data_IF_993944253074
#
_entry.id   IF_993944253074
#
_cell.length_a   1.000
_cell.length_b   1.000
_cell.length_c   1.000
_cell.angle_alpha   90.00
_cell.angle_beta   90.00
_cell.angle_gamma   90.00
#
_symmetry.space_group_name_H-M   'P 1'
#
loop_
_entity.id
_entity.type
_entity.pdbx_description
1 polymer ?
#
# COMPACT_ATOMS: atom_id res chain seq x y z
N UNK A 1 -12.16 -2.50 -21.63
CA UNK A 1 -10.79 -2.31 -22.61
C UNK A 1 -10.06 -1.63 -21.34
N UNK A 2 -9.13 -1.81 -21.06
CA UNK A 2 -8.42 -1.43 -19.99
C UNK A 2 -7.89 0.33 -20.30
N UNK A 3 -8.24 1.28 -19.86
CA UNK A 3 -8.32 2.47 -20.25
C UNK A 3 -7.06 2.86 -19.24
N UNK A 4 -5.47 2.46 -19.57
CA UNK A 4 -4.46 3.15 -18.86
C UNK A 4 -4.31 4.52 -19.32
N UNK A 5 -4.09 4.89 -18.90
CA UNK A 5 -3.30 6.51 -19.02
C UNK A 5 -2.30 6.37 -20.39
N UNK A 6 -2.33 7.68 -21.10
CA UNK A 6 -1.99 6.87 -22.43
C UNK A 6 -0.06 7.15 -22.17
N UNK A 7 0.58 7.66 -21.01
CA UNK A 7 1.96 7.24 -20.80
C UNK A 7 2.60 6.28 -20.17
N UNK A 8 1.30 5.18 -19.49
CA UNK A 8 1.50 3.95 -19.23
C UNK A 8 1.22 3.40 -20.70
N UNK A 9 1.25 2.98 -21.91
CA UNK A 9 0.67 2.87 -22.99
C UNK A 9 2.21 1.83 -23.33
N UNK A 10 1.68 0.46 -23.53
CA UNK A 10 2.89 -0.40 -24.07
C UNK A 10 3.87 -0.23 -25.66
N UNK A 11 3.37 1.15 -25.79
CA UNK A 11 4.41 2.16 -27.13
C UNK A 11 5.96 1.62 -26.75
N UNK A 12 6.35 1.94 -25.42
CA UNK A 12 7.91 2.52 -24.58
C UNK A 12 8.18 3.32 -24.72
N UNK A 13 7.49 4.57 -24.97
CA UNK A 13 7.61 5.87 -25.18
C UNK A 13 7.91 6.50 -23.83
N UNK A 14 7.49 6.23 -22.93
CA UNK A 14 7.91 6.53 -20.88
C UNK A 14 9.39 6.14 -21.16
N UNK A 15 10.41 7.27 -20.90
CA UNK A 15 11.62 7.10 -20.46
C UNK A 15 11.91 7.22 -19.37
N UNK A 16 11.41 7.99 -18.54
CA UNK A 16 11.40 7.80 -16.85
C UNK A 16 10.48 8.66 -16.64
N UNK A 17 10.76 9.12 -14.89
CA UNK A 17 9.57 9.67 -14.17
C UNK A 17 10.18 10.48 -13.12
N UNK A 18 10.31 12.04 -13.12
CA UNK A 18 10.40 13.02 -11.88
C UNK A 18 9.68 13.02 -11.11
N UNK A 19 10.23 12.33 -9.93
CA UNK A 19 9.21 12.71 -8.86
C UNK A 19 9.66 14.38 -8.04
N UNK A 20 8.66 14.86 -7.68
CA UNK A 20 8.69 16.28 -7.39
C UNK A 20 7.75 16.48 -5.57
N UNK A 21 8.59 16.33 -4.63
CA UNK A 21 7.86 16.51 -3.37
C UNK A 21 7.76 17.67 -2.89
N UNK A 22 7.03 18.52 -2.17
CA UNK A 22 6.86 19.50 -1.20
C UNK A 22 5.62 19.53 -0.72
N UNK A 23 6.04 20.55 0.51
CA UNK A 23 4.56 20.77 0.89
C UNK A 23 4.19 21.34 0.87
N UNK A 24 4.41 22.64 -0.51
CA UNK A 24 3.24 23.02 -1.30
C UNK A 24 3.27 22.96 -2.66
N UNK A 25 1.97 22.64 -3.29
CA UNK A 25 1.43 22.39 -4.55
C UNK A 25 2.47 23.47 -5.63
N UNK A 26 2.41 24.95 -4.95
CA UNK A 26 2.79 25.72 -5.76
C UNK A 26 4.43 25.44 -6.33
N UNK A 27 5.15 25.17 -5.04
CA UNK A 27 6.80 24.94 -5.54
C UNK A 27 7.26 23.55 -6.31
N UNK A 28 6.25 22.53 -6.22
CA UNK A 28 6.09 21.45 -7.12
C UNK A 28 6.01 21.69 -8.37
N UNK A 29 4.68 23.01 -8.90
CA UNK A 29 4.37 23.18 -10.25
C UNK A 29 5.63 24.33 -10.79
N UNK A 30 6.25 25.22 -9.64
CA UNK A 30 7.46 26.10 -10.04
C UNK A 30 8.64 24.99 -10.29
N UNK A 31 9.31 23.79 -9.70
CA UNK A 31 10.06 23.11 -10.24
C UNK A 31 10.18 22.19 -11.12
N UNK A 32 8.47 21.67 -11.26
CA UNK A 32 8.52 20.67 -12.57
C UNK A 32 8.55 21.89 -13.69
N UNK A 33 8.62 23.34 -13.79
CA UNK A 33 8.62 24.28 -14.75
C UNK A 33 10.32 24.61 -14.95
N UNK A 34 10.97 24.79 -13.85
CA UNK A 34 12.57 24.77 -13.83
C UNK A 34 13.39 23.77 -14.51
N UNK A 35 12.80 22.43 -14.27
CA UNK A 35 13.09 21.19 -14.69
C UNK A 35 12.81 21.03 -16.61
N UNK A 36 11.56 21.24 -16.74
CA UNK A 36 11.42 21.47 -18.35
C UNK A 36 12.08 22.60 -18.89
N UNK A 37 12.14 23.83 -17.71
CA UNK A 37 13.27 24.86 -18.85
C UNK A 37 14.94 24.30 -18.99
N UNK A 38 15.54 23.73 -17.98
CA UNK A 38 16.38 23.21 -18.07
C UNK A 38 16.84 22.21 -19.47
N UNK A 39 15.64 21.14 -19.62
CA UNK A 39 15.77 19.99 -20.80
C UNK A 39 15.14 20.60 -21.70
N UNK A 40 14.76 21.78 -22.12
CA UNK A 40 13.80 22.34 -23.07
C UNK A 40 13.39 21.44 -24.11
N UNK A 41 13.84 21.01 -24.92
CA UNK A 41 13.04 20.66 -26.71
C UNK A 41 13.47 18.70 -26.16
N UNK A 42 14.69 18.25 -25.16
CA UNK A 42 15.05 17.69 -24.88
C UNK A 42 14.65 16.12 -24.75
N UNK A 43 13.17 17.16 -23.74
CA UNK A 43 12.15 16.18 -23.31
C UNK A 43 10.85 16.53 -23.94
N UNK A 44 9.88 15.61 -23.33
CA UNK A 44 8.59 15.76 -23.59
C UNK A 44 7.66 15.20 -22.50
N UNK A 45 6.72 16.23 -22.10
CA UNK A 45 5.88 15.24 -20.93
C UNK A 45 5.16 14.64 -20.99
N UNK A 46 4.19 13.09 -21.09
CA UNK A 46 3.53 12.40 -21.68
C UNK A 46 2.54 12.32 -20.68
N UNK A 47 2.56 13.16 -19.40
CA UNK A 47 1.76 12.87 -18.47
C UNK A 47 1.82 13.84 -16.66
N UNK A 48 1.21 13.72 -16.08
CA UNK A 48 1.55 14.67 -14.90
C UNK A 48 0.63 14.06 -13.90
N UNK A 49 1.33 13.40 -12.59
CA UNK A 49 0.27 12.46 -11.33
C UNK A 49 0.59 13.00 -10.47
N UNK A 50 -1.01 14.28 -9.84
CA UNK A 50 -0.42 15.17 -8.91
C UNK A 50 -1.04 14.24 -7.53
N UNK A 51 -0.29 14.11 -6.67
CA UNK A 51 -0.90 13.14 -5.22
C UNK A 51 -0.31 14.28 -4.26
N UNK A 52 -1.51 13.88 -2.90
CA UNK A 52 -1.64 14.88 -1.88
C UNK A 52 -2.00 13.78 -0.64
N UNK A 53 -1.30 14.33 0.38
CA UNK A 53 -1.73 13.60 1.37
C UNK A 53 -3.09 14.21 2.21
N UNK A 54 -4.01 13.38 2.58
CA UNK A 54 -4.88 13.46 2.77
C UNK A 54 -5.05 14.09 4.03
N UNK A 55 -6.64 14.66 4.47
CA UNK A 55 -6.57 15.27 6.29
C UNK A 55 -6.65 13.42 6.88
N UNK A 56 -5.96 13.63 7.83
CA UNK A 56 -5.88 12.39 8.23
C UNK A 56 -4.75 11.47 7.90
N UNK A 57 -4.53 10.04 8.48
CA UNK A 57 -3.56 10.00 8.06
C UNK A 57 -4.03 8.02 7.52
N UNK A 58 -4.54 8.22 6.80
CA UNK A 58 -5.45 7.08 5.53
C UNK A 58 -5.27 7.13 4.24
N UNK A 59 -5.12 6.37 3.55
CA UNK A 59 -5.69 6.31 2.00
C UNK A 59 -7.54 6.13 1.89
N UNK A 60 -7.59 6.60 0.42
CA UNK A 60 -8.80 6.67 0.51
C UNK A 60 -10.07 5.78 1.19
N UNK A 61 -9.87 4.70 0.93
CA UNK A 61 -10.60 3.65 1.42
C UNK A 61 -10.58 4.12 3.14
N UNK A 62 -9.49 5.00 3.65
CA UNK A 62 -9.39 5.21 5.23
C UNK A 62 -8.75 4.75 6.16
N UNK A 63 -8.03 3.43 5.31
CA UNK A 63 -7.08 2.84 5.85
C UNK A 63 -5.88 3.37 6.52
N UNK A 64 -5.34 3.95 7.37
CA UNK A 64 -3.89 4.31 7.71
C UNK A 64 -2.89 3.46 7.00
N UNK A 65 -2.45 4.01 6.69
CA UNK A 65 -0.87 3.68 5.47
C UNK A 65 -0.05 4.13 6.22
N UNK A 66 1.35 3.76 5.33
CA UNK A 66 2.63 3.79 5.69
C UNK A 66 3.05 2.98 7.37
N UNK A 67 2.45 2.03 7.98
CA UNK A 67 2.35 1.42 8.96
C UNK A 67 3.98 0.34 8.84
N UNK A 68 3.81 -0.54 8.43
CA UNK A 68 4.86 -1.63 7.69
C UNK A 68 5.70 -1.23 6.76
N UNK A 69 6.83 -1.04 6.92
CA UNK A 69 8.08 -1.02 5.76
C UNK A 69 9.05 -2.02 6.43
N UNK A 70 10.15 -2.69 5.20
CA UNK A 70 11.52 -3.82 6.14
C UNK A 70 12.22 -2.58 6.33
N UNK A 71 12.54 -2.91 7.96
CA UNK A 71 14.26 -2.18 8.14
C UNK A 71 15.68 -2.69 7.32
N UNK A 72 16.17 -2.17 6.87
CA UNK A 72 17.58 -2.43 6.41
C UNK A 72 18.68 -2.79 7.79
N UNK A 73 19.26 -3.36 7.35
CA UNK A 73 20.78 -4.14 8.21
C UNK A 73 21.72 -3.19 8.10
N UNK A 74 22.08 -2.04 9.46
CA UNK A 74 22.89 -1.37 9.17
C UNK A 74 22.55 0.23 8.88
N UNK A 75 21.01 0.21 9.05
CA UNK A 75 20.82 1.73 8.97
C UNK A 75 19.11 1.53 10.04
N UNK A 76 19.30 2.50 10.91
CA UNK A 76 19.06 2.55 11.85
C UNK A 76 18.55 1.21 12.91
N UNK A 77 17.58 1.06 13.68
CA UNK A 77 17.01 -0.13 14.59
C UNK A 77 15.25 -0.38 14.05
N UNK A 78 15.26 -1.66 14.13
CA UNK A 78 14.28 -2.32 13.76
C UNK A 78 13.26 -1.92 14.42
N UNK A 79 11.82 -1.59 14.67
CA UNK A 79 10.85 -1.95 15.90
C UNK A 79 10.64 -3.47 15.96
N UNK A 80 9.98 -3.76 17.31
CA UNK A 80 9.51 -5.00 17.16
C UNK A 80 7.88 -5.11 16.24
N UNK A 81 8.32 -6.66 15.30
CA UNK A 81 7.73 -7.88 14.53
C UNK A 81 7.93 -6.96 13.17
N UNK A 82 8.99 -5.66 13.18
CA UNK A 82 9.37 -5.30 11.95
C UNK A 82 10.61 -5.93 11.10
N UNK A 83 10.38 -6.26 9.88
CA UNK A 83 11.15 -7.53 9.12
C UNK A 83 12.59 -6.61 9.05
N UNK A 84 13.22 -7.53 9.54
CA UNK A 84 15.36 -6.48 9.27
C UNK A 84 15.50 -7.48 8.47
N UNK A 85 15.79 -7.09 7.14
CA UNK A 85 16.46 -7.18 5.60
C UNK A 85 17.80 -6.84 5.76
N UNK A 86 18.24 -7.54 4.72
CA UNK A 86 20.00 -7.09 4.21
C UNK A 86 19.69 -6.01 2.92
N UNK A 87 20.28 -4.79 3.16
CA UNK A 87 20.42 -3.72 2.29
C UNK A 87 19.64 -4.21 0.60
N UNK A 88 20.71 -5.14 0.21
CA UNK A 88 20.46 -5.33 -1.25
C UNK A 88 19.31 -6.10 -1.78
N UNK A 89 18.29 -6.39 -0.52
CA UNK A 89 17.02 -6.67 -1.34
C UNK A 89 16.45 -5.62 -2.00
N UNK A 90 16.77 -4.54 -1.46
CA UNK A 90 16.34 -2.79 -1.78
C UNK A 90 17.06 -1.89 -2.70
N UNK A 91 18.47 -2.09 -2.53
CA UNK A 91 19.65 -1.31 -2.68
C UNK A 91 20.47 -1.98 -3.49
N UNK A 92 20.61 -1.97 -5.05
CA UNK A 92 21.04 -2.63 -5.96
C UNK A 92 23.01 -2.40 -5.47
N UNK A 93 23.60 -3.48 -5.77
CA UNK A 93 25.36 -3.56 -5.58
C UNK A 93 25.45 -3.83 -3.77
N UNK A 94 24.46 -4.63 -2.90
CA UNK A 94 24.77 -4.75 -2.07
C UNK A 94 23.99 -6.30 -1.36
N UNK A 95 24.73 -6.94 -0.46
CA UNK A 95 24.56 -8.16 0.40
C UNK A 95 22.88 -7.88 0.32
N UNK A 96 22.43 -9.34 -0.45
CA UNK A 96 21.11 -9.61 -0.64
C UNK A 96 20.35 -9.19 -1.38
N UNK A 97 21.06 -8.54 -2.77
CA UNK A 97 20.76 -8.18 -4.06
C UNK A 97 20.95 -9.76 -5.10
N UNK A 98 19.84 -10.42 -5.60
CA UNK A 98 20.19 -11.52 -6.37
C UNK A 98 20.87 -11.70 -7.20
N UNK A 99 21.81 -10.51 -7.93
CA UNK A 99 22.85 -10.51 -9.03
C UNK A 99 24.05 -10.31 -8.42
N UNK A 100 24.22 -10.36 -7.44
CA UNK A 100 25.82 -10.10 -6.58
C UNK A 100 25.67 -11.49 -5.65
N UNK A 101 24.58 -11.84 -5.32
CA UNK A 101 24.51 -13.14 -3.80
C UNK A 101 24.93 -13.96 -5.16
N UNK A 102 24.74 -14.49 -6.55
CA UNK A 102 25.05 -15.19 -7.75
C UNK A 102 25.94 -14.80 -8.07
N UNK A 103 27.32 -16.10 -7.94
CA UNK A 103 28.43 -16.08 -8.89
C UNK A 103 28.18 -16.09 -10.09
N UNK A 104 27.08 -16.69 -10.80
CA UNK A 104 27.14 -17.17 -11.83
C UNK A 104 26.34 -16.26 -12.73
N UNK A 105 25.46 -15.30 -12.36
CA UNK A 105 24.52 -14.47 -12.50
C UNK A 105 25.87 -13.56 -13.17
N UNK A 106 25.10 -12.60 -14.24
CA UNK A 106 25.56 -12.06 -15.44
C UNK A 106 25.70 -10.14 -14.22
N UNK A 107 26.63 -9.98 -14.08
CA UNK A 107 26.76 -8.89 -12.74
C UNK A 107 26.06 -7.72 -13.11
N UNK A 108 25.25 -6.55 -12.76
CA UNK A 108 24.85 -5.16 -12.97
C UNK A 108 26.39 -4.28 -13.35
N UNK A 109 25.87 -3.64 -14.36
CA UNK A 109 26.84 -2.03 -14.90
C UNK A 109 27.05 -1.65 -13.69
N UNK A 110 28.30 -1.15 -13.10
CA UNK A 110 29.11 -1.09 -11.71
C UNK A 110 27.53 0.50 -11.56
N UNK A 111 27.42 1.64 -12.36
CA UNK A 111 26.96 2.68 -12.75
C UNK A 111 25.77 2.45 -12.05
N UNK A 112 24.93 1.44 -12.18
CA UNK A 112 23.65 1.16 -11.63
C UNK A 112 23.92 0.69 -9.54
N UNK A 113 24.92 0.94 -9.32
CA UNK A 113 24.98 0.33 -7.74
C UNK A 113 24.69 1.45 -6.77
N UNK A 114 23.96 1.41 -5.63
CA UNK A 114 22.94 1.91 -5.24
C UNK A 114 21.77 3.03 -5.60
N UNK A 115 20.91 2.30 -6.86
CA UNK A 115 20.03 2.38 -7.37
C UNK A 115 18.69 1.36 -7.01
N UNK A 116 17.65 1.65 -7.19
CA UNK A 116 16.72 0.88 -7.03
C UNK A 116 15.65 0.48 -8.29
N UNK A 117 14.56 -0.70 -8.74
CA UNK A 117 13.86 -0.37 -9.43
C UNK A 117 12.54 0.63 -8.72
N UNK A 118 11.65 0.94 -9.47
CA UNK A 118 10.66 1.64 -8.93
C UNK A 118 9.55 1.03 -10.13
N UNK A 119 8.30 0.54 -9.16
CA UNK A 119 7.21 0.75 -9.80
C UNK A 119 6.63 1.40 -9.22
N UNK A 120 5.87 2.13 -10.26
CA UNK A 120 4.62 3.21 -10.01
C UNK A 120 3.66 2.43 -10.52
N UNK A 121 2.65 2.93 -10.30
CA UNK A 121 1.24 2.44 -10.54
C UNK A 121 -0.09 3.45 -10.02
N UNK A 122 -0.64 3.97 -11.33
CA UNK A 122 -1.99 4.74 -10.78
C UNK A 122 -3.12 3.52 -10.41
N UNK A 123 -2.90 3.37 -9.13
CA UNK A 123 -4.95 2.91 -8.78
C UNK A 123 -5.93 3.54 -8.50
N UNK A 124 -6.64 3.57 -9.11
CA UNK A 124 -7.74 3.79 -9.07
C UNK A 124 -8.66 3.29 -7.79
N UNK A 125 -9.70 3.92 -7.16
CA UNK A 125 -9.93 3.67 -5.84
C UNK A 125 -11.69 3.96 -6.17
N UNK A 126 -12.48 3.09 -6.20
CA UNK A 126 -14.11 3.21 -6.16
C UNK A 126 -14.12 2.93 -4.52
N UNK A 127 -14.23 4.03 -3.69
CA UNK A 127 -14.46 4.33 -2.82
C UNK A 127 -15.85 4.08 -2.29
N UNK A 128 -16.76 4.63 -2.75
CA UNK A 128 -18.38 4.57 -2.61
C UNK A 128 -18.92 2.72 -2.59
N UNK A 129 -18.13 2.56 -3.73
CA UNK A 129 -18.16 1.00 -4.07
C UNK A 129 -18.12 0.00 -2.96
N UNK A 130 -16.73 0.59 -2.52
CA UNK A 130 -16.48 -0.06 -1.03
C UNK A 130 -17.11 0.01 0.55
N UNK A 131 -17.32 1.26 0.34
CA UNK A 131 -18.53 1.93 1.31
C UNK A 131 -19.65 0.87 1.59
N UNK A 132 -20.42 0.72 0.09
CA UNK A 132 -21.63 -0.36 0.33
C UNK A 132 -21.48 -1.74 -0.23
N UNK A 133 -20.29 -1.73 0.21
CA UNK A 133 -19.82 -3.46 -0.29
C UNK A 133 -19.66 -3.92 1.42
N UNK A 134 -19.08 -2.88 2.48
CA UNK A 134 -18.59 -2.92 3.64
C UNK A 134 -20.55 -3.18 4.52
N UNK A 135 -21.48 -2.19 3.90
CA UNK A 135 -22.45 -2.03 4.66
C UNK A 135 -23.49 -3.07 3.95
N UNK A 136 -23.35 -3.55 3.13
CA UNK A 136 -24.04 -5.14 2.51
C UNK A 136 -23.93 -6.13 3.36
N UNK A 137 -22.43 -6.48 3.36
CA UNK A 137 -22.25 -7.41 3.73
C UNK A 137 -21.39 -8.16 5.14
N UNK A 138 -21.30 -6.46 6.07
CA UNK A 138 -20.96 -7.11 7.71
C UNK A 138 -21.83 -7.89 8.40
N UNK A 139 -23.03 -7.67 8.14
CA UNK A 139 -23.85 -8.95 8.96
C UNK A 139 -23.40 -10.38 9.33
N UNK A 140 -22.61 -10.53 7.84
CA UNK A 140 -22.14 -12.07 7.95
C UNK A 140 -21.13 -12.43 9.02
N UNK A 141 -20.49 -11.50 9.94
CA UNK A 141 -19.80 -11.72 11.15
C UNK A 141 -20.78 -12.37 12.24
N UNK A 142 -21.07 -12.80 12.90
CA UNK A 142 -22.39 -13.20 14.04
C UNK A 142 -22.31 -11.93 14.47
N UNK A 143 -23.53 -11.59 14.97
CA UNK A 143 -23.54 -10.59 16.83
C UNK A 143 -23.64 -11.64 17.82
N UNK A 144 -23.85 -12.83 18.01
CA UNK A 144 -23.85 -13.63 18.78
C UNK A 144 -22.86 -14.79 18.99
N UNK A 145 -22.12 -14.44 20.20
CA UNK A 145 -20.57 -15.05 20.27
C UNK A 145 -19.49 -15.39 19.14
N UNK A 146 -19.10 -14.39 19.09
CA UNK A 146 -17.93 -14.94 18.39
C UNK A 146 -16.66 -15.47 19.31
N UNK A 147 -16.62 -16.74 18.60
CA UNK A 147 -15.31 -17.46 20.02
C UNK A 147 -14.91 -16.82 21.03
N UNK A 148 -14.25 -16.97 22.50
CA UNK A 148 -14.51 -16.97 23.31
C UNK A 148 -15.25 -15.84 23.96
N UNK A 149 -16.57 -15.36 23.60
CA UNK A 149 -17.48 -14.82 24.91
C UNK A 149 -17.55 -13.17 24.32
N UNK A 150 -16.98 -13.00 23.60
CA UNK A 150 -16.83 -11.35 23.23
C UNK A 150 -18.38 -11.30 22.22
N UNK A 151 -18.71 -9.89 22.69
CA UNK A 151 -19.98 -9.48 21.82
C UNK A 151 -20.13 -8.18 21.08
N UNK A 152 -20.67 -8.31 19.70
CA UNK A 152 -19.87 -7.21 18.86
C UNK A 152 -21.30 -6.56 18.80
N UNK A 153 -21.39 -5.09 18.79
CA UNK A 153 -22.17 -4.28 17.95
C UNK A 153 -22.19 -4.41 16.95
N UNK A 154 -23.69 -3.59 16.06
CA UNK A 154 -23.12 -3.21 14.70
C UNK A 154 -22.49 -2.81 14.26
N UNK A 155 -21.53 -2.00 14.81
CA UNK A 155 -20.91 -0.89 14.30
C UNK A 155 -19.72 -1.46 13.99
N UNK A 156 -19.01 -2.63 15.38
CA UNK A 156 -18.04 -3.24 15.51
C UNK A 156 -17.80 -4.24 14.60
N UNK A 157 -19.50 -4.71 14.32
CA UNK A 157 -19.00 -6.25 13.12
C UNK A 157 -19.00 -5.45 12.31
N UNK A 158 -19.03 -4.11 11.42
CA UNK A 158 -19.31 -3.32 10.82
C UNK A 158 -17.74 -3.24 10.28
N UNK A 159 -16.94 -2.27 11.01
CA UNK A 159 -15.69 -2.57 11.56
C UNK A 159 -14.71 -3.15 11.58
N UNK A 160 -15.12 -4.69 12.14
CA UNK A 160 -14.13 -5.66 11.99
C UNK A 160 -14.58 -6.74 10.66
N UNK A 161 -15.97 -6.43 9.75
CA UNK A 161 -15.80 -7.16 8.39
C UNK A 161 -14.60 -6.27 7.34
N UNK A 162 -14.53 -5.00 7.63
CA UNK A 162 -13.76 -4.31 7.00
C UNK A 162 -12.36 -4.46 7.25
N UNK A 163 -11.64 -4.53 8.73
CA UNK A 163 -10.76 -4.81 8.83
C UNK A 163 -10.45 -6.31 8.65
N UNK A 164 -11.32 -7.15 8.38
CA UNK A 164 -10.91 -8.51 7.92
C UNK A 164 -9.98 -8.67 6.29
N UNK A 165 -10.96 -7.40 5.63
CA UNK A 165 -10.45 -7.30 3.71
C UNK A 165 -8.98 -6.92 3.77
N UNK A 166 -8.42 -5.64 5.05
CA UNK A 166 -7.10 -5.03 4.97
C UNK A 166 -6.38 -6.08 5.85
N UNK A 167 -6.92 -6.38 7.11
CA UNK A 167 -5.65 -7.00 8.24
C UNK A 167 -5.73 -6.27 9.22
N UNK A 168 -6.15 -4.92 9.44
CA UNK A 168 -6.11 -4.01 10.29
C UNK A 168 -7.10 -3.03 10.24
N UNK A 169 -8.18 -2.81 11.50
CA UNK A 169 -8.64 -1.29 11.60
C UNK A 169 -8.20 -0.59 10.88
N UNK A 170 -9.06 0.69 10.54
CA UNK A 170 -8.91 2.05 9.88
C UNK A 170 -8.04 2.63 10.69
N UNK A 171 -7.92 2.35 12.08
CA UNK A 171 -6.70 3.10 12.81
C UNK A 171 -5.43 3.07 12.61
N UNK A 172 -5.39 1.78 12.26
CA UNK A 172 -4.07 0.56 11.82
C UNK A 172 -3.97 -0.54 12.73
N UNK A 173 -4.70 -0.15 14.35
CA UNK A 173 -4.89 -1.79 14.84
C UNK A 173 -4.83 -3.04 14.18
N UNK A 174 -3.58 -3.78 14.25
CA UNK A 174 -3.84 -5.52 13.60
C UNK A 174 -4.92 -6.32 14.01
N UNK A 175 -4.98 -6.81 13.25
CA UNK A 175 -6.06 -7.98 13.19
C UNK A 175 -5.65 -9.02 13.95
N UNK A 176 -4.37 -9.52 14.10
CA UNK A 176 -3.61 -10.18 14.67
C UNK A 176 -3.60 -9.63 16.01
N UNK A 177 -3.24 -8.62 16.76
CA UNK A 177 -3.13 -8.24 17.82
C UNK A 177 -4.91 -8.31 18.47
N UNK A 178 -5.86 -7.82 17.69
CA UNK A 178 -7.08 -7.25 17.89
C UNK A 178 -7.86 -7.65 17.37
N UNK A 179 -8.29 -9.32 17.32
CA UNK A 179 -9.19 -10.06 16.28
C UNK A 179 -10.35 -9.54 16.19
N UNK A 180 -11.31 -8.81 17.29
CA UNK A 180 -12.75 -8.72 17.24
C UNK A 180 -12.74 -7.10 17.54
N UNK A 181 -12.76 -6.65 18.49
CA UNK A 181 -12.65 -5.40 19.19
C UNK A 181 -11.77 -4.62 18.46
N UNK A 182 -11.72 -3.48 17.96
CA UNK A 182 -10.55 -2.82 18.18
C UNK A 182 -10.18 -2.05 19.52
N UNK A 183 -8.74 -2.31 19.89
CA UNK A 183 -8.11 -2.11 21.00
C UNK A 183 -6.72 -1.01 20.39
N UNK A 184 -7.13 0.21 21.07
CA UNK A 184 -6.26 0.93 20.78
C UNK A 184 -4.79 1.38 21.24
N UNK A 185 -4.24 0.23 22.15
CA UNK A 185 -3.48 0.19 23.05
C UNK A 185 -2.37 -0.21 21.89
N UNK A 186 -2.84 -1.02 20.73
CA UNK A 186 -1.77 -1.59 20.07
C UNK A 186 -1.38 -0.36 18.53
N UNK A 187 -2.00 0.69 18.73
CA UNK A 187 -1.48 1.93 18.15
C UNK A 187 -0.11 2.15 18.31
N UNK A 188 0.47 1.82 19.59
CA UNK A 188 1.80 2.16 19.87
C UNK A 188 3.05 1.91 19.45
N UNK A 189 3.75 2.42 19.16
CA UNK A 189 5.15 1.95 17.67
C UNK A 189 5.69 0.54 18.30
N UNK A 190 5.37 -0.08 19.61
CA UNK A 190 6.25 -1.16 19.67
C UNK A 190 5.48 -2.06 19.76
N UNK A 191 4.17 -2.08 19.54
CA UNK A 191 2.82 -2.81 19.44
C UNK A 191 2.87 -2.97 18.15
N UNK A 192 2.14 -1.96 17.66
CA UNK A 192 1.43 -2.21 15.70
C UNK A 192 2.08 -3.13 14.71
N UNK A 193 3.22 -2.87 14.85
CA UNK A 193 3.34 -4.26 13.92
C UNK A 193 4.11 -5.73 14.37
N UNK A 194 4.08 -5.52 16.00
CA UNK A 194 4.68 -6.68 16.67
C UNK A 194 3.97 -8.26 16.63
N UNK A 195 3.54 -8.71 15.54
CA UNK A 195 2.95 -9.84 15.40
C UNK A 195 3.49 -10.95 14.13
N UNK A 196 3.47 -12.19 14.04
CA UNK A 196 3.81 -12.86 12.86
C UNK A 196 2.90 -13.78 12.30
N UNK A 197 1.46 -14.24 12.81
CA UNK A 197 0.64 -14.82 12.35
C UNK A 197 0.40 -16.15 12.95
N UNK A 198 1.51 -16.42 14.04
CA UNK A 198 1.49 -17.77 14.55
C UNK A 198 0.57 -17.91 15.80
N UNK A 199 -0.14 -16.76 16.07
CA UNK A 199 -1.34 -17.20 17.22
C UNK A 199 -2.28 -18.06 16.96
N UNK A 200 -2.62 -18.72 17.65
CA UNK A 200 -3.53 -20.01 17.54
C UNK A 200 -4.76 -20.30 16.95
N UNK A 201 -5.23 -18.72 17.24
CA UNK A 201 -6.94 -18.72 16.72
C UNK A 201 -7.13 -18.44 15.70
N UNK A 202 -5.86 -17.76 14.27
CA UNK A 202 -5.78 -17.58 12.71
C UNK A 202 -7.03 -16.51 12.62
N UNK A 203 -6.53 -15.73 13.41
CA UNK A 203 -7.50 -14.35 13.58
C UNK A 203 -7.42 -13.24 12.65
N UNK A 204 -6.59 -13.11 11.60
CA UNK A 204 -6.64 -12.69 10.27
C UNK A 204 -6.35 -13.69 9.52
N UNK A 205 -7.79 -13.24 8.31
CA UNK A 205 -7.68 -14.25 7.05
C UNK A 205 -6.62 -14.48 5.80
N UNK A 206 -6.22 -15.01 5.84
CA UNK A 206 -5.26 -15.56 4.80
C UNK A 206 -5.20 -14.83 3.29
N UNK A 207 -6.79 -14.49 3.16
CA UNK A 207 -6.65 -13.29 1.98
C UNK A 207 -6.65 -12.07 2.11
N UNK A 208 -6.62 -11.54 3.63
CA UNK A 208 -6.43 -10.55 4.04
C UNK A 208 -5.19 -9.32 3.37
N UNK A 209 -5.03 -8.21 2.83
CA UNK A 209 -4.18 -7.63 1.94
C UNK A 209 -3.20 -7.86 2.84
N UNK A 210 -3.02 -7.19 3.94
CA UNK A 210 -1.39 -7.13 4.46
C UNK A 210 -0.71 -8.65 4.81
N UNK A 211 -1.60 -9.55 4.74
CA UNK A 211 -1.36 -10.81 5.13
C UNK A 211 -0.74 -11.67 3.75
N UNK A 212 -1.11 -11.44 3.00
CA UNK A 212 -1.33 -11.47 1.07
C UNK A 212 0.28 -10.95 1.10
N UNK A 213 0.45 -9.71 1.52
CA UNK A 213 1.62 -8.38 1.16
C UNK A 213 2.65 -8.66 1.64
N UNK A 214 2.82 -9.24 2.80
CA UNK A 214 3.61 -9.70 4.01
C UNK A 214 2.65 -10.60 5.23
N UNK A 215 3.30 -11.90 4.25
CA UNK A 215 3.06 -13.41 5.04
C UNK A 215 3.26 -13.41 6.41
N UNK A 216 4.49 -13.02 6.63
CA UNK A 216 5.52 -13.47 8.06
C UNK A 216 5.83 -14.68 8.30
N UNK A 217 5.56 -15.57 9.22
CA UNK A 217 5.50 -16.62 9.43
C UNK A 217 4.41 -17.49 8.47
N UNK A 218 5.09 -18.40 7.72
CA UNK A 218 4.60 -19.25 6.40
C UNK A 218 5.57 -20.39 6.51
N UNK A 219 6.35 -20.46 8.01
CA UNK A 219 7.21 -22.09 7.67
C UNK A 219 5.95 -23.17 8.34
N UNK A 220 6.34 -24.39 7.25
CA UNK A 220 7.45 -24.91 6.88
C UNK A 220 7.30 -24.50 4.90
N UNK A 221 6.31 -23.64 4.57
CA UNK A 221 6.04 -23.67 3.08
C UNK A 221 7.16 -22.46 2.43
N UNK A 222 7.90 -21.90 3.26
CA UNK A 222 8.56 -21.25 2.20
C UNK A 222 9.75 -20.42 3.42
N UNK A 223 11.06 -20.52 2.79
CA UNK A 223 12.16 -19.97 3.81
C UNK A 223 11.90 -18.55 4.45
N UNK A 224 12.78 -18.35 5.06
CA UNK A 224 12.99 -16.71 5.82
C UNK A 224 13.46 -15.95 4.61
N UNK A 225 14.65 -16.38 3.98
CA UNK A 225 15.32 -15.65 3.02
C UNK A 225 14.31 -15.43 1.55
N UNK A 226 13.91 -16.43 1.26
CA UNK A 226 12.69 -15.83 0.48
C UNK A 226 11.74 -14.84 0.43
N UNK A 227 11.20 -14.99 2.07
CA UNK A 227 9.84 -14.02 2.01
C UNK A 227 10.89 -12.66 2.54
N UNK A 228 12.02 -12.86 2.91
CA UNK A 228 12.89 -11.17 3.06
C UNK A 228 13.60 -10.90 1.61
N UNK A 229 13.17 -11.69 0.47
CA UNK A 229 13.49 -11.23 -0.79
C UNK A 229 12.41 -10.53 -1.34
N UNK A 230 11.07 -11.02 -0.85
CA UNK A 230 9.93 -10.29 -1.70
C UNK A 230 9.45 -9.11 -0.97
N UNK A 231 10.26 -8.61 0.11
CA UNK A 231 9.68 -7.06 0.40
C UNK A 231 9.98 -6.11 -0.43
N UNK A 232 9.04 -5.47 -0.18
CA UNK A 232 8.96 -3.62 -1.04
C UNK A 232 9.24 -2.43 -0.13
N UNK A 233 9.72 -1.32 -0.33
CA UNK A 233 9.74 -0.04 0.05
C UNK A 233 8.58 0.16 -0.35
N UNK A 234 7.54 0.71 0.41
CA UNK A 234 6.20 1.84 -0.67
C UNK A 234 6.24 3.32 -0.11
N UNK A 235 5.89 3.92 -0.97
CA UNK A 235 6.30 5.39 -0.76
C UNK A 235 5.14 5.82 -1.91
N UNK A 236 4.16 5.28 -1.86
CA UNK A 236 2.75 5.92 -2.28
C UNK A 236 2.45 7.03 -1.66
N UNK A 237 1.51 7.78 -2.65
CA UNK A 237 0.75 8.82 -1.91
C UNK A 237 -1.01 9.05 -2.55
N UNK A 238 -1.65 9.17 -2.05
CA UNK A 238 -3.46 9.39 -2.34
C UNK A 238 -3.37 10.48 -3.60
N UNK A 239 -4.26 10.23 -4.38
CA UNK A 239 -4.27 11.11 -5.72
C UNK A 239 -6.07 11.84 -5.65
N UNK A 240 -6.08 13.01 -6.22
CA UNK A 240 -8.28 12.94 -6.43
C UNK A 240 -8.26 13.79 -5.06
N UNK A 241 -9.55 14.13 -5.97
CA UNK A 241 -10.03 15.11 -4.68
C UNK A 241 -10.96 14.15 -3.69
N UNK A 242 -11.34 14.58 -2.30
CA UNK A 242 -12.31 13.98 -1.59
C UNK A 242 -13.61 13.73 -2.12
N UNK A 243 -14.51 12.69 -1.50
CA UNK A 243 -15.87 12.63 -1.86
C UNK A 243 -17.01 13.60 -1.53
N UNK A 244 -17.27 14.75 -2.36
CA UNK A 244 -18.23 15.61 -1.78
C UNK A 244 -19.61 14.78 -1.57
N UNK A 245 -20.64 15.79 -1.18
CA UNK A 245 -21.77 15.46 -0.41
C UNK A 245 -22.85 14.93 -2.44
N UNK A 246 -22.48 16.04 -2.65
CA UNK A 246 -22.94 16.11 -4.80
C UNK A 246 -22.72 14.77 -5.09
N UNK A 247 -21.40 14.18 -5.04
CA UNK A 247 -20.71 12.82 -5.60
C UNK A 247 -22.00 11.81 -4.81
N UNK A 248 -21.83 11.50 -3.72
CA UNK A 248 -22.87 10.89 -2.88
C UNK A 248 -24.41 10.60 -3.16
N UNK A 249 -24.71 11.48 -3.71
CA UNK A 249 -26.02 11.67 -3.76
C UNK A 249 -26.19 11.40 -5.15
N UNK A 250 -25.52 11.51 -6.46
CA UNK A 250 -25.60 11.13 -7.73
C UNK A 250 -25.08 9.43 -7.74
N UNK A 251 -23.98 9.21 -6.52
CA UNK A 251 -23.83 7.78 -6.64
C UNK A 251 -25.18 6.75 -6.21
N UNK A 252 -26.12 7.38 -5.13
CA UNK A 252 -27.35 7.17 -4.82
C UNK A 252 -28.13 6.61 -5.97
N UNK A 253 -28.14 7.39 -7.22
CA UNK A 253 -28.77 6.99 -8.32
C UNK A 253 -28.14 6.30 -8.82
N UNK A 254 -27.12 5.41 -8.99
CA UNK A 254 -26.55 4.53 -10.43
C UNK A 254 -27.40 3.32 -10.21
N UNK A 255 -27.35 2.34 -11.04
CA UNK A 255 -27.56 1.00 -10.94
C UNK A 255 -26.51 0.45 -10.57
N UNK A 256 -26.36 -0.89 -10.41
CA UNK A 256 -25.03 -1.69 -9.95
C UNK A 256 -23.59 -1.74 -11.17
N UNK A 257 -24.50 -1.94 -12.16
CA UNK A 257 -23.47 -2.24 -13.43
C UNK A 257 -22.90 -0.42 -14.16
N UNK A 258 -23.70 0.38 -13.69
CA UNK A 258 -23.14 2.03 -13.74
C UNK A 258 -21.82 1.78 -12.63
N UNK A 259 -22.37 1.41 -10.93
CA UNK A 259 -21.17 1.54 -9.97
C UNK A 259 -19.94 0.60 -10.35
N UNK A 260 -20.23 -0.82 -10.89
CA UNK A 260 -19.12 -1.93 -10.61
C UNK A 260 -18.07 -1.06 -11.77
N UNK A 261 -18.77 -0.31 -12.48
CA UNK A 261 -17.69 0.12 -14.31
C UNK A 261 -17.70 1.96 -13.84
N UNK A 262 -17.86 2.42 -12.57
CA UNK A 262 -17.79 3.59 -12.44
C UNK A 262 -15.96 4.32 -12.65
N UNK A 263 -15.86 4.90 -13.33
CA UNK A 263 -14.56 5.91 -12.90
C UNK A 263 -14.64 6.83 -11.70
N UNK A 264 -13.45 6.75 -11.69
CA UNK A 264 -13.12 7.75 -10.04
C UNK A 264 -11.91 8.15 -10.17
N UNK A 265 -12.46 9.79 -9.80
CA UNK A 265 -11.01 10.64 -9.82
C UNK A 265 -9.75 10.14 -9.06
N UNK A 266 -9.86 9.87 -8.16
CA UNK A 266 -9.69 9.48 -6.81
C UNK A 266 -8.77 7.96 -6.90
N UNK A 267 -7.40 7.88 -5.68
CA UNK A 267 -7.07 6.58 -5.88
C UNK A 267 -5.35 6.96 -4.63
N UNK A 268 -4.40 6.18 -5.29
CA UNK A 268 -3.55 5.58 -4.86
C UNK A 268 -2.41 5.76 -5.97
N UNK A 269 -1.89 6.77 -6.41
CA UNK A 269 -0.32 6.84 -6.70
C UNK A 269 0.22 5.90 -6.15
N UNK A 270 0.75 4.41 -6.38
CA UNK A 270 1.36 3.70 -5.82
C UNK A 270 3.11 3.54 -6.15
N UNK A 271 3.82 3.88 -5.50
CA UNK A 271 4.92 3.98 -5.55
C UNK A 271 6.04 2.53 -4.45
N UNK A 272 6.48 1.78 -5.31
CA UNK A 272 7.86 0.82 -4.66
C UNK A 272 9.07 0.22 -4.74
N UNK A 273 9.64 0.42 -4.34
CA UNK A 273 11.35 -0.32 -4.26
C UNK A 273 11.72 -1.24 -3.96
N UNK A 274 12.19 -1.80 -4.85
CA UNK A 274 12.82 -3.23 -4.52
C UNK A 274 13.97 -3.51 -5.79
N UNK A 275 14.81 -4.69 -5.78
CA UNK A 275 16.15 -5.13 -6.75
C UNK A 275 15.64 -5.87 -7.33
N UNK A 276 14.32 -6.52 -6.95
CA UNK A 276 13.72 -7.80 -7.79
C UNK A 276 12.28 -7.07 -8.65
#
# INVERSE_FOLDING_TARGET
MSEYHPAFSTSGNNHGIFIICSKFQQSCLEESNTIKGIFGSSITELGNFEGRVRSGDGEFFGWRDGISQPALQGLGKACPGQRLVKPGVIIMGYPGDPVVDAPTAVQRPPWTKEGSFLVFRQLEQNVLFFEEYIEQNWRSIPANEPRNGVYLTDEERKKLFGARLVGRFKSGVPLALSPYKEDLKYLHPDQINNFDYSEQDGRCPFSAHIRKTAPRNVGPYLTKEFVDASVVIRAGIPYGPEITREEREEWAKKNLEEKIFAKCERGLLFAGHSVR
#
